data_IF_793716755877
#
_entry.id   IF_793716755877
#
_cell.length_a   1.000
_cell.length_b   1.000
_cell.length_c   1.000
_cell.angle_alpha   90.00
_cell.angle_beta   90.00
_cell.angle_gamma   90.00
#
_symmetry.space_group_name_H-M   'P 1'
#
loop_
_entity.id
_entity.type
_entity.pdbx_description
1 polymer ?
#
# COMPACT_ATOMS: atom_id res chain seq x y z
N UNK A 1 1.68 -2.94 26.70
CA UNK A 1 1.53 -4.09 25.90
C UNK A 1 1.32 -3.17 24.33
N UNK A 2 2.10 -2.72 23.48
CA UNK A 2 2.40 -2.50 22.51
C UNK A 2 2.61 -3.21 21.01
N UNK A 3 4.15 -4.29 21.27
CA UNK A 3 4.46 -5.16 20.14
C UNK A 3 3.90 -6.34 20.69
N UNK A 4 3.96 -6.99 22.06
CA UNK A 4 4.03 -8.08 22.21
C UNK A 4 3.06 -8.27 23.62
N UNK A 5 1.85 -8.99 23.54
CA UNK A 5 1.05 -8.99 24.84
C UNK A 5 2.12 -10.89 25.97
N UNK A 6 2.52 -9.82 27.17
CA UNK A 6 3.39 -10.69 27.81
C UNK A 6 2.32 -11.30 28.73
N UNK A 7 1.20 -11.16 29.14
CA UNK A 7 0.58 -11.42 30.64
C UNK A 7 0.43 -12.41 30.57
N UNK A 8 0.14 -13.43 30.21
CA UNK A 8 0.10 -14.91 30.15
C UNK A 8 1.25 -15.41 30.41
N UNK A 9 2.43 -14.84 29.90
CA UNK A 9 3.49 -15.54 30.27
C UNK A 9 4.63 -14.76 31.92
N UNK A 10 3.79 -13.62 32.33
CA UNK A 10 3.78 -12.90 33.37
C UNK A 10 3.62 -13.79 34.07
N UNK A 11 2.19 -14.19 34.15
CA UNK A 11 2.12 -14.61 35.03
C UNK A 11 2.21 -16.27 35.98
N UNK A 12 2.50 -16.96 34.58
CA UNK A 12 3.79 -18.35 34.49
C UNK A 12 4.86 -18.02 35.13
N UNK A 13 5.20 -17.43 34.87
CA UNK A 13 6.69 -16.90 35.29
C UNK A 13 6.83 -16.58 37.28
N UNK A 14 6.03 -15.70 37.53
CA UNK A 14 5.49 -15.24 38.81
C UNK A 14 5.29 -16.67 39.05
N UNK A 15 4.36 -17.53 39.00
CA UNK A 15 3.56 -18.78 39.03
C UNK A 15 5.25 -19.56 39.69
N UNK A 16 6.46 -19.74 38.84
CA UNK A 16 6.85 -20.33 38.60
C UNK A 16 8.41 -20.01 39.97
N UNK A 17 8.61 -18.62 39.81
CA UNK A 17 8.87 -18.13 40.59
C UNK A 17 8.74 -17.97 42.29
N UNK A 18 7.31 -17.92 42.35
CA UNK A 18 6.89 -18.38 43.64
C UNK A 18 7.05 -19.80 44.80
N UNK A 19 6.88 -20.90 43.14
CA UNK A 19 7.17 -21.57 43.72
C UNK A 19 8.63 -22.75 43.90
N UNK A 20 9.82 -21.47 43.55
CA UNK A 20 10.95 -21.55 43.92
C UNK A 20 11.61 -20.77 45.28
N UNK A 21 10.61 -19.86 45.27
CA UNK A 21 10.58 -19.03 46.56
C UNK A 21 10.25 -19.23 47.74
N UNK A 22 8.97 -20.07 47.89
CA UNK A 22 8.22 -20.15 48.71
C UNK A 22 6.97 -18.85 49.07
N UNK A 23 7.55 -17.91 47.96
CA UNK A 23 6.51 -16.39 48.49
C UNK A 23 5.67 -16.38 48.09
N UNK A 24 4.32 -16.03 48.60
CA UNK A 24 3.12 -16.26 47.57
C UNK A 24 3.06 -15.14 47.04
N UNK A 25 2.78 -15.10 45.54
CA UNK A 25 2.71 -13.90 44.66
C UNK A 25 1.59 -14.17 43.97
N UNK A 26 0.85 -12.90 43.53
CA UNK A 26 -0.22 -12.65 42.59
C UNK A 26 -0.10 -12.68 41.56
N UNK A 27 -0.22 -13.29 40.80
CA UNK A 27 0.46 -12.94 39.09
C UNK A 27 -0.38 -12.60 38.11
N UNK A 28 -1.41 -12.53 38.95
CA UNK A 28 -2.82 -11.51 37.59
C UNK A 28 -2.40 -10.24 38.09
N UNK A 29 -2.11 -10.08 39.32
CA UNK A 29 -2.35 -8.67 39.74
C UNK A 29 -0.71 -8.01 39.18
N UNK A 30 -0.12 -8.86 39.48
CA UNK A 30 1.39 -8.36 38.71
C UNK A 30 1.48 -7.80 36.99
N UNK A 31 0.53 -8.85 36.66
CA UNK A 31 0.51 -8.41 34.92
C UNK A 31 -0.60 -7.50 34.57
N UNK A 32 -1.51 -6.99 35.19
CA UNK A 32 -2.47 -6.07 35.55
C UNK A 32 -1.64 -4.55 35.43
N UNK A 33 -0.20 -4.70 36.26
CA UNK A 33 0.48 -3.77 36.48
C UNK A 33 1.57 -3.30 35.50
N UNK A 34 1.97 -3.89 34.12
CA UNK A 34 2.72 -4.20 33.67
C UNK A 34 3.29 -2.70 33.17
N UNK A 35 4.26 -2.60 32.95
CA UNK A 35 5.32 -1.19 32.49
C UNK A 35 6.32 -0.57 33.15
N UNK A 36 6.18 -0.49 34.48
CA UNK A 36 7.36 0.03 35.17
C UNK A 36 8.49 -1.07 34.94
N UNK A 37 9.71 -0.71 35.44
CA UNK A 37 10.56 -1.44 35.82
C UNK A 37 10.51 -2.60 36.42
N UNK A 38 11.08 -4.05 36.33
CA UNK A 38 10.92 -5.07 37.07
C UNK A 38 10.90 -4.91 38.28
N UNK A 39 12.17 -4.28 38.60
CA UNK A 39 12.75 -4.37 39.99
C UNK A 39 11.48 -3.56 41.03
N UNK A 40 10.42 -2.61 40.76
CA UNK A 40 9.74 -1.80 41.62
C UNK A 40 8.38 -2.98 41.78
N UNK A 41 8.14 -3.56 40.61
CA UNK A 41 6.73 -5.20 40.75
C UNK A 41 7.36 -6.39 41.82
N UNK A 42 8.70 -6.70 41.79
CA UNK A 42 9.44 -7.31 42.79
C UNK A 42 9.58 -7.06 44.21
N UNK A 43 9.83 -5.65 44.30
CA UNK A 43 9.64 -5.09 45.39
C UNK A 43 8.50 -5.02 46.01
N UNK A 44 7.45 -5.26 45.40
CA UNK A 44 6.12 -5.28 46.42
C UNK A 44 6.51 -7.11 46.84
N UNK A 45 7.20 -7.89 46.91
CA UNK A 45 6.76 -9.39 47.15
C UNK A 45 7.95 -9.64 47.89
N UNK A 46 8.78 -9.09 47.93
CA UNK A 46 10.43 -9.19 48.62
C UNK A 46 10.56 -7.87 48.96
N UNK A 47 11.41 -8.32 50.66
CA UNK A 47 12.39 -7.02 50.96
C UNK A 47 13.22 -6.84 50.35
N UNK A 48 13.39 -5.30 50.36
CA UNK A 48 14.66 -4.68 49.49
C UNK A 48 16.02 -5.51 48.97
N UNK A 49 16.48 -5.76 50.09
CA UNK A 49 17.91 -6.26 50.09
C UNK A 49 18.00 -8.10 49.26
N UNK A 50 16.54 -8.31 49.04
CA UNK A 50 16.60 -9.76 48.00
C UNK A 50 15.86 -9.35 46.30
N UNK A 51 15.61 -8.11 46.10
CA UNK A 51 15.22 -7.59 45.23
C UNK A 51 15.88 -7.78 43.91
N UNK A 52 16.84 -7.09 43.69
CA UNK A 52 18.11 -7.58 42.97
C UNK A 52 17.95 -8.76 42.25
N UNK A 53 18.53 -9.86 43.63
CA UNK A 53 18.32 -11.33 43.56
C UNK A 53 17.42 -11.97 42.04
N UNK A 54 16.23 -11.76 42.50
CA UNK A 54 15.23 -12.21 42.81
C UNK A 54 14.47 -11.49 41.39
N UNK A 55 14.85 -10.25 40.76
CA UNK A 55 14.75 -9.52 39.60
C UNK A 55 15.80 -10.47 38.51
N UNK A 56 16.88 -10.75 38.52
CA UNK A 56 17.38 -11.88 38.15
C UNK A 56 17.38 -13.41 37.74
N UNK A 57 16.85 -13.73 38.75
CA UNK A 57 15.92 -15.22 39.03
C UNK A 57 14.81 -14.99 37.69
N UNK A 58 13.96 -14.02 37.81
CA UNK A 58 12.95 -13.73 37.30
C UNK A 58 12.90 -13.85 35.79
N UNK A 59 13.98 -13.14 35.97
CA UNK A 59 14.87 -13.26 34.08
C UNK A 59 15.24 -14.24 33.34
N UNK A 60 15.64 -15.07 34.00
CA UNK A 60 16.34 -16.61 33.86
C UNK A 60 14.55 -17.19 33.29
N UNK A 61 13.59 -17.28 34.73
CA UNK A 61 12.50 -17.92 34.47
C UNK A 61 11.64 -17.26 32.99
N UNK A 62 12.18 -16.37 32.60
CA UNK A 62 10.96 -15.33 32.34
C UNK A 62 11.15 -16.43 30.77
N UNK A 63 12.49 -16.49 30.61
CA UNK A 63 12.55 -16.77 29.10
C UNK A 63 12.12 -18.68 29.15
N UNK A 64 12.13 -19.20 29.93
CA UNK A 64 11.80 -20.41 29.88
C UNK A 64 10.30 -20.45 30.28
N UNK A 65 9.64 -19.82 30.82
CA UNK A 65 7.96 -19.70 30.82
C UNK A 65 7.20 -18.74 30.08
N UNK A 66 7.71 -17.44 30.07
CA UNK A 66 6.89 -16.52 29.23
C UNK A 66 6.58 -16.20 27.74
N UNK A 67 8.36 -16.84 27.44
CA UNK A 67 8.61 -16.46 26.22
C UNK A 67 7.58 -17.43 25.09
N UNK A 68 7.73 -18.63 25.46
CA UNK A 68 6.66 -20.01 24.35
C UNK A 68 5.48 -18.93 24.37
N UNK A 69 5.02 -18.90 25.52
CA UNK A 69 3.26 -18.50 25.63
C UNK A 69 3.05 -16.70 25.61
N UNK A 70 3.65 -16.10 25.35
CA UNK A 70 4.08 -14.85 24.57
C UNK A 70 3.28 -15.08 23.05
N UNK A 71 2.25 -14.02 22.59
CA UNK A 71 1.86 -13.97 21.58
C UNK A 71 2.15 -11.96 20.91
N UNK A 72 2.34 -11.86 19.64
CA UNK A 72 2.21 -10.78 19.06
C UNK A 72 1.00 -9.90 19.19
N UNK A 73 1.10 -8.53 19.69
CA UNK A 73 -0.14 -7.84 19.46
C UNK A 73 -0.93 -7.44 18.03
N UNK A 74 -2.26 -8.10 18.13
CA UNK A 74 -2.83 -7.45 16.49
C UNK A 74 -2.72 -6.40 16.30
N UNK A 75 -1.95 -5.77 15.23
CA UNK A 75 -1.49 -5.27 14.06
C UNK A 75 -0.03 -4.97 14.44
N UNK A 76 0.77 -5.58 15.21
CA UNK A 76 2.23 -5.32 15.32
C UNK A 76 3.17 -5.39 14.20
N UNK A 77 3.39 -6.84 13.55
CA UNK A 77 3.70 -6.80 11.93
C UNK A 77 3.06 -6.12 10.83
N UNK A 78 2.09 -5.53 11.30
CA UNK A 78 1.70 -4.83 10.16
C UNK A 78 2.03 -3.39 10.10
N UNK A 79 2.04 -2.92 11.82
CA UNK A 79 2.38 -1.33 11.88
C UNK A 79 4.21 -1.27 11.60
N UNK A 80 4.64 -2.40 11.98
CA UNK A 80 6.23 -2.28 11.51
C UNK A 80 6.34 -2.03 9.95
N UNK A 81 5.61 -3.17 9.80
CA UNK A 81 5.97 -3.35 8.20
C UNK A 81 5.59 -1.70 7.47
N UNK A 82 4.57 -1.33 7.95
CA UNK A 82 4.34 0.17 7.60
C UNK A 82 4.97 1.43 7.72
N UNK A 83 5.92 1.44 8.80
CA UNK A 83 6.99 2.35 9.10
C UNK A 83 8.50 1.85 7.81
N UNK A 84 8.30 0.48 7.49
CA UNK A 84 9.31 0.34 6.54
C UNK A 84 8.91 0.67 5.60
N UNK A 85 7.35 0.52 4.66
CA UNK A 85 7.01 0.83 3.34
C UNK A 85 6.73 2.15 3.56
N UNK A 86 7.29 3.25 4.07
CA UNK A 86 7.45 4.76 4.14
C UNK A 86 9.05 5.19 4.20
N UNK A 87 9.72 3.83 4.00
CA UNK A 87 10.90 4.22 4.16
C UNK A 87 11.35 4.38 5.68
N UNK A 88 10.94 4.24 6.94
CA UNK A 88 11.59 4.65 8.19
C UNK A 88 12.20 3.53 8.68
N UNK A 89 12.43 3.71 9.55
CA UNK A 89 13.56 2.93 10.76
C UNK A 89 12.17 2.60 11.93
N UNK A 90 12.51 1.38 12.52
CA UNK A 90 11.84 0.84 13.63
C UNK A 90 13.00 0.95 14.81
N UNK A 91 12.66 1.11 15.76
CA UNK A 91 13.35 1.42 17.22
C UNK A 91 12.56 0.80 18.30
N UNK A 92 12.84 -0.18 18.96
CA UNK A 92 12.59 -0.63 20.60
C UNK A 92 13.00 -0.13 21.54
N UNK A 93 12.09 0.68 21.93
CA UNK A 93 12.83 1.26 23.63
C UNK A 93 11.73 0.81 24.79
N UNK A 94 12.12 -0.03 25.43
CA UNK A 94 11.53 -0.51 26.50
C UNK A 94 12.53 -0.51 28.26
N UNK A 95 11.24 -0.95 28.92
CA UNK A 95 11.94 -1.06 30.60
C UNK A 95 12.58 -2.74 30.63
N UNK A 96 11.97 -3.33 29.88
CA UNK A 96 12.55 -5.06 29.86
C UNK A 96 14.10 -5.04 29.21
N UNK A 97 15.04 -6.05 30.26
CA UNK A 97 16.20 -6.10 29.75
C UNK A 97 16.42 -6.13 27.86
N UNK A 98 17.16 -5.67 27.19
CA UNK A 98 17.57 -5.39 26.03
C UNK A 98 17.47 -7.17 25.40
N UNK A 99 17.98 -7.97 26.20
CA UNK A 99 18.22 -9.35 25.77
C UNK A 99 17.37 -10.30 25.87
N UNK A 100 16.11 -9.69 26.84
CA UNK A 100 15.12 -10.42 26.71
C UNK A 100 13.71 -9.44 25.90
N UNK A 101 14.64 -8.42 25.55
CA UNK A 101 13.11 -7.95 24.54
C UNK A 101 13.79 -8.60 22.77
N UNK A 102 15.26 -8.59 22.71
CA UNK A 102 15.47 -9.19 21.36
C UNK A 102 14.65 -10.43 21.22
N UNK A 103 15.08 -11.32 22.68
CA UNK A 103 14.58 -12.64 22.44
C UNK A 103 13.25 -12.47 22.35
N UNK A 104 12.32 -11.87 23.08
CA UNK A 104 11.01 -11.80 22.76
C UNK A 104 10.12 -11.08 20.85
N UNK A 105 11.07 -10.25 20.51
CA UNK A 105 10.91 -9.56 18.99
C UNK A 105 11.60 -11.34 18.55
N UNK A 106 12.08 -11.98 18.61
CA UNK A 106 12.63 -12.94 17.42
C UNK A 106 11.91 -13.68 17.46
N UNK A 107 11.06 -14.30 18.61
CA UNK A 107 10.17 -15.35 18.86
C UNK A 107 8.56 -15.04 18.43
N UNK A 108 8.50 -13.77 18.34
CA UNK A 108 6.74 -13.24 17.87
C UNK A 108 7.34 -12.83 16.42
N UNK A 109 8.55 -12.91 15.50
CA UNK A 109 8.91 -12.75 14.51
C UNK A 109 8.99 -11.33 13.67
N UNK A 110 8.99 -10.35 14.80
CA UNK A 110 8.96 -8.94 14.41
C UNK A 110 10.49 -8.17 14.71
N UNK A 111 11.05 -8.19 13.27
CA UNK A 111 12.73 -7.80 12.90
C UNK A 111 12.20 -6.09 13.00
N UNK A 112 13.21 -5.40 13.69
CA UNK A 112 13.39 -4.18 14.19
C UNK A 112 14.82 -3.83 13.65
N UNK A 113 15.40 -2.48 13.64
CA UNK A 113 15.99 -1.73 13.45
C UNK A 113 17.70 -1.93 14.55
N UNK A 114 16.78 -1.62 15.91
CA UNK A 114 17.17 -1.42 17.31
C UNK A 114 16.43 -1.64 18.37
N UNK A 115 17.05 -2.09 19.82
CA UNK A 115 16.53 -2.27 20.66
C UNK A 115 16.90 -1.52 21.88
N UNK A 116 16.84 -0.94 22.49
CA UNK A 116 17.04 -0.33 23.85
C UNK A 116 16.24 -0.89 25.32
N UNK A 117 16.93 -1.49 25.76
CA UNK A 117 16.41 -1.79 26.91
C UNK A 117 16.40 -1.12 28.09
N UNK A 118 15.98 -1.38 29.20
CA UNK A 118 16.34 -0.56 30.67
C UNK A 118 15.99 0.83 30.77
N UNK A 119 15.22 1.10 29.56
CA UNK A 119 14.51 2.54 29.64
C UNK A 119 12.93 2.64 30.04
N UNK A 120 12.57 3.76 31.21
CA UNK A 120 11.52 4.02 31.16
C UNK A 120 11.00 5.68 31.22
N UNK A 121 9.89 5.82 31.19
CA UNK A 121 9.49 6.91 31.47
C UNK A 121 10.58 7.72 30.54
N UNK A 122 10.91 9.06 31.23
CA UNK A 122 12.09 10.10 30.53
C UNK A 122 13.12 9.26 30.29
N UNK A 123 13.60 8.22 30.96
CA UNK A 123 15.08 7.61 30.47
C UNK A 123 14.70 7.25 29.09
N UNK A 124 13.78 7.20 28.53
CA UNK A 124 13.32 6.84 27.08
C UNK A 124 13.97 7.88 25.94
N UNK A 125 13.98 8.80 26.70
CA UNK A 125 14.04 9.81 25.84
C UNK A 125 16.01 10.18 25.12
N UNK A 126 16.31 9.90 26.37
CA UNK A 126 18.44 9.36 25.85
C UNK A 126 18.06 8.57 24.62
N UNK A 127 17.34 7.59 24.34
CA UNK A 127 17.28 6.57 23.68
C UNK A 127 17.05 7.14 22.10
N UNK A 128 15.54 7.55 22.20
CA UNK A 128 14.90 8.25 21.02
C UNK A 128 15.52 9.56 20.01
N UNK A 129 16.41 9.96 20.94
CA UNK A 129 17.37 11.62 20.39
C UNK A 129 18.18 10.45 19.93
N UNK A 130 18.81 9.49 20.14
CA UNK A 130 20.26 8.74 19.88
C UNK A 130 20.01 8.60 18.51
N UNK A 131 18.55 7.66 18.34
CA UNK A 131 18.01 7.18 17.23
C UNK A 131 17.33 7.93 16.47
N UNK A 132 17.48 9.38 16.56
CA UNK A 132 16.83 10.06 15.78
C UNK A 132 14.90 10.18 15.49
N UNK A 133 14.28 9.36 16.85
CA UNK A 133 12.80 9.05 16.39
C UNK A 133 12.46 10.44 16.84
N UNK A 134 11.33 10.62 15.69
CA UNK A 134 10.28 11.37 15.33
C UNK A 134 9.00 11.09 15.77
N UNK A 135 8.64 9.66 15.99
CA UNK A 135 7.39 9.36 16.23
C UNK A 135 7.61 8.17 17.35
N UNK A 136 7.08 8.10 18.91
CA UNK A 136 6.96 7.37 19.39
C UNK A 136 5.41 6.50 19.69
N UNK A 137 5.42 5.44 19.36
CA UNK A 137 4.49 4.42 19.80
C UNK A 137 4.31 3.62 21.38
N UNK A 138 3.54 3.72 22.14
CA UNK A 138 3.43 3.37 23.10
C UNK A 138 2.19 2.93 24.13
N UNK A 139 2.16 2.41 25.38
CA UNK A 139 0.64 2.26 25.83
C UNK A 139 0.83 2.61 27.30
N UNK A 140 1.73 3.09 27.97
CA UNK A 140 1.95 3.45 29.23
C UNK A 140 1.78 5.12 29.12
N UNK A 141 1.32 5.43 30.23
CA UNK A 141 1.55 6.88 30.42
C UNK A 141 3.34 7.34 30.46
N UNK A 142 4.32 6.65 31.15
CA UNK A 142 5.79 6.74 30.69
C UNK A 142 5.55 6.72 29.48
N UNK A 143 5.40 6.43 28.41
CA UNK A 143 5.91 6.35 27.17
C UNK A 143 5.28 8.02 26.37
N UNK A 144 4.25 8.62 26.89
CA UNK A 144 4.06 9.86 26.51
C UNK A 144 5.05 10.55 27.15
N UNK A 145 5.46 10.86 28.16
CA UNK A 145 6.57 11.36 29.05
C UNK A 145 7.59 11.19 28.08
N UNK A 146 8.05 9.94 28.39
CA UNK A 146 9.46 9.63 27.27
C UNK A 146 9.70 10.07 25.85
N UNK A 147 8.25 10.21 24.96
CA UNK A 147 8.47 10.97 23.84
C UNK A 147 8.14 12.63 24.17
N UNK A 148 7.97 12.84 24.74
CA UNK A 148 7.83 14.84 24.56
C UNK A 148 9.40 14.92 25.78
N UNK A 149 9.68 14.51 26.05
CA UNK A 149 10.86 14.30 26.79
C UNK A 149 12.13 14.42 25.24
N UNK A 150 11.80 13.99 24.68
CA UNK A 150 12.64 13.60 23.29
C UNK A 150 12.09 14.55 22.13
N UNK A 151 11.06 15.16 22.20
CA UNK A 151 9.97 15.89 21.25
C UNK A 151 9.69 15.06 20.39
N UNK A 152 9.41 13.80 20.23
CA UNK A 152 8.90 13.07 19.57
C UNK A 152 7.47 13.20 19.54
N UNK A 153 6.79 12.92 18.48
CA UNK A 153 5.39 12.68 18.62
C UNK A 153 4.51 11.74 19.67
N UNK A 154 3.73 11.74 20.56
CA UNK A 154 3.38 11.02 21.66
C UNK A 154 2.29 10.15 20.74
N UNK A 155 2.09 8.63 20.05
CA UNK A 155 1.09 7.77 19.97
C UNK A 155 0.92 7.12 20.57
N UNK A 156 -0.10 7.15 21.21
CA UNK A 156 -0.92 6.16 22.61
C UNK A 156 -1.80 5.06 21.75
N UNK A 157 -1.38 4.08 22.05
CA UNK A 157 -2.54 2.77 21.97
C UNK A 157 -3.11 1.74 22.74
N UNK A 158 -4.07 2.12 23.43
CA UNK A 158 -4.69 1.70 24.25
C UNK A 158 -5.15 0.10 24.32
N UNK A 159 -4.25 -0.59 24.09
CA UNK A 159 -4.10 -1.99 24.14
C UNK A 159 -3.19 -2.51 25.86
N UNK A 160 -2.50 -1.35 26.70
CA UNK A 160 -1.79 -1.18 27.67
C UNK A 160 -2.53 -1.42 28.78
N UNK A 161 -2.08 -1.06 29.69
CA UNK A 161 -2.69 -1.11 31.18
C UNK A 161 -3.42 0.55 31.53
N UNK A 162 -2.78 1.18 30.49
CA UNK A 162 -3.55 2.48 30.47
C UNK A 162 -4.55 2.54 30.24
N UNK A 163 -6.18 3.11 30.34
CA UNK A 163 -7.10 3.27 29.35
C UNK A 163 -6.31 4.79 28.29
N UNK A 164 -7.37 4.76 27.22
CA UNK A 164 -7.02 5.53 26.38
C UNK A 164 -7.85 7.47 27.03
N UNK A 165 -8.65 7.31 27.90
CA UNK A 165 -8.55 8.50 28.60
C UNK A 165 -7.18 8.96 29.72
N UNK A 166 -6.40 7.50 30.35
CA UNK A 166 -5.69 8.06 31.30
C UNK A 166 -4.11 8.78 30.11
N UNK A 167 -4.11 8.30 29.06
CA UNK A 167 -3.41 8.40 27.74
C UNK A 167 -3.30 9.39 27.48
N UNK A 168 -4.62 10.21 27.35
CA UNK A 168 -4.77 11.52 26.78
C UNK A 168 -4.64 13.12 27.57
N UNK A 169 -5.14 11.92 29.28
CA UNK A 169 -4.71 13.03 29.99
C UNK A 169 -3.32 12.98 30.23
N UNK A 170 -2.57 12.15 29.90
CA UNK A 170 -0.71 12.44 30.13
C UNK A 170 -0.52 13.08 29.42
N UNK A 171 -1.47 13.78 27.93
CA UNK A 171 -1.02 14.61 26.90
C UNK A 171 -0.75 13.99 25.93
N UNK A 172 -1.00 12.80 25.48
CA UNK A 172 -0.89 12.14 23.78
C UNK A 172 -1.54 12.57 22.88
N UNK A 173 -0.57 12.91 21.37
CA UNK A 173 -1.09 14.20 20.23
C UNK A 173 -1.38 13.00 19.46
N UNK A 174 -1.42 11.44 19.78
CA UNK A 174 -2.52 10.74 18.97
C UNK A 174 -3.06 9.82 20.26
N UNK A 175 -4.33 9.34 20.08
CA UNK A 175 -4.61 8.20 20.79
C UNK A 175 -5.21 7.15 20.03
N UNK A 176 -4.69 5.86 19.56
CA UNK A 176 -5.00 5.02 18.72
C UNK A 176 -5.60 3.55 19.43
N UNK A 177 -6.87 3.46 19.25
CA UNK A 177 -7.88 2.08 20.00
C UNK A 177 -6.59 1.13 20.04
N UNK A 178 -6.01 0.46 19.06
CA UNK A 178 -4.76 -0.92 19.04
C UNK A 178 -3.86 -0.36 17.33
N UNK A 179 -2.93 -1.10 17.42
CA UNK A 179 -1.87 -0.74 16.41
C UNK A 179 -2.43 -1.08 14.83
N UNK A 180 -3.96 -2.16 14.89
CA UNK A 180 -4.41 -2.38 13.46
C UNK A 180 -4.74 -0.69 13.23
N UNK A 181 -5.12 0.30 13.81
CA UNK A 181 -5.65 1.57 13.07
C UNK A 181 -4.01 2.33 13.23
N UNK A 182 -2.86 1.70 13.22
CA UNK A 182 -1.46 2.90 13.41
C UNK A 182 -1.35 3.19 11.51
N UNK A 183 -1.54 1.74 11.12
CA UNK A 183 -1.30 2.14 9.54
C UNK A 183 -1.96 3.19 8.83
N UNK A 184 -3.19 3.13 8.91
CA UNK A 184 -4.10 4.11 8.46
C UNK A 184 -3.66 5.81 9.02
N UNK A 185 -3.52 5.68 10.05
CA UNK A 185 -3.02 7.23 10.88
C UNK A 185 -1.53 7.51 10.52
N UNK A 186 -0.49 6.80 10.24
CA UNK A 186 0.86 6.83 9.43
C UNK A 186 0.53 7.72 8.51
N UNK A 187 -0.16 6.37 7.39
CA UNK A 187 0.10 7.39 5.89
C UNK A 187 -0.78 8.44 6.29
N UNK A 188 -1.60 8.96 6.83
CA UNK A 188 -2.50 10.10 6.60
C UNK A 188 -1.38 11.62 7.10
N UNK A 189 -0.97 11.05 8.25
CA UNK A 189 -0.18 12.16 9.06
C UNK A 189 0.86 12.06 8.15
N UNK A 190 1.94 11.52 7.18
CA UNK A 190 2.56 11.92 6.14
C UNK A 190 2.12 12.41 5.11
N UNK A 191 0.87 12.74 4.80
CA UNK A 191 0.44 13.33 3.52
C UNK A 191 0.65 14.50 3.36
N UNK A 192 0.58 15.52 3.96
CA UNK A 192 0.77 16.87 3.68
C UNK A 192 1.80 17.21 3.54
N UNK A 193 3.40 16.45 4.09
CA UNK A 193 4.68 16.51 3.73
C UNK A 193 4.80 15.99 2.31
N UNK A 194 4.35 15.19 1.89
CA UNK A 194 4.58 14.28 0.50
C UNK A 194 3.60 15.10 -0.13
N UNK A 195 2.60 16.27 0.04
CA UNK A 195 1.93 16.91 -1.37
C UNK A 195 2.96 18.21 -1.81
N UNK A 196 3.42 18.45 -0.40
CA UNK A 196 4.60 19.62 -0.41
C UNK A 196 5.85 19.34 -1.33
N UNK A 197 6.54 18.21 -1.01
CA UNK A 197 7.54 17.62 -1.58
C UNK A 197 7.20 17.21 -2.98
N UNK A 198 5.70 16.65 -3.14
CA UNK A 198 4.86 16.67 -5.17
C UNK A 198 5.30 18.27 -5.15
N UNK A 199 4.61 19.20 -4.63
CA UNK A 199 4.60 20.15 -5.20
C UNK A 199 6.32 21.43 -5.58
N UNK A 200 6.99 20.87 -4.85
CA UNK A 200 8.42 21.38 -4.43
C UNK A 200 9.18 20.84 -6.22
N UNK A 201 9.22 19.35 -5.95
CA UNK A 201 9.13 18.53 -7.63
C UNK A 201 8.62 19.14 -8.87
N UNK A 202 7.26 19.19 -8.74
CA UNK A 202 6.81 19.83 -10.13
C UNK A 202 7.21 21.28 -10.58
N UNK A 203 7.17 22.03 -9.11
CA UNK A 203 7.87 23.56 -9.71
C UNK A 203 9.30 23.05 -10.22
N UNK A 204 10.40 22.25 -9.58
CA UNK A 204 11.53 22.23 -10.42
C UNK A 204 11.35 21.62 -11.62
N UNK A 205 10.86 21.11 -12.08
CA UNK A 205 10.44 20.61 -13.35
C UNK A 205 10.00 21.60 -14.12
N UNK A 206 9.26 22.91 -13.57
CA UNK A 206 8.75 24.14 -14.51
C UNK A 206 8.09 23.57 -15.77
N UNK A 207 7.75 23.28 -16.55
CA UNK A 207 6.64 22.81 -17.31
C UNK A 207 6.74 21.32 -17.59
N UNK A 208 5.47 20.59 -17.90
CA UNK A 208 5.77 19.04 -18.13
C UNK A 208 4.13 18.24 -19.34
N UNK A 209 4.74 17.44 -19.75
CA UNK A 209 3.86 16.82 -20.53
C UNK A 209 3.04 15.39 -19.57
N UNK A 210 2.06 15.78 -19.15
CA UNK A 210 1.25 14.62 -18.39
C UNK A 210 0.89 13.47 -19.23
N UNK A 211 1.50 12.20 -19.48
CA UNK A 211 0.99 11.40 -19.82
C UNK A 211 -0.06 10.70 -19.28
N UNK A 212 -1.20 10.44 -19.64
CA UNK A 212 -2.50 10.82 -18.73
C UNK A 212 -3.34 9.89 -19.57
N UNK A 213 -3.76 8.91 -19.01
CA UNK A 213 -4.68 8.08 -19.09
C UNK A 213 -6.35 7.73 -18.28
N UNK A 214 -6.53 9.22 -18.30
CA UNK A 214 -7.71 9.17 -17.25
C UNK A 214 -7.90 8.07 -15.99
N UNK A 215 -7.15 7.55 -15.45
CA UNK A 215 -6.70 6.06 -14.17
C UNK A 215 -6.42 7.78 -13.12
N UNK A 216 -6.91 7.14 -11.75
CA UNK A 216 -6.93 7.89 -10.49
C UNK A 216 -5.53 8.33 -10.26
N UNK A 217 -4.80 7.70 -10.32
CA UNK A 217 -3.03 8.64 -10.23
C UNK A 217 -2.81 9.16 -11.46
N UNK A 218 -2.85 9.26 -12.80
CA UNK A 218 -2.68 9.94 -13.94
C UNK A 218 -3.81 11.95 -13.16
N UNK A 219 -4.79 11.38 -13.34
CA UNK A 219 -5.42 11.95 -12.98
C UNK A 219 -5.40 13.23 -11.49
N UNK A 220 -4.60 12.96 -10.45
CA UNK A 220 -4.35 13.30 -9.40
C UNK A 220 -2.97 14.16 -9.65
N UNK A 221 -2.19 13.36 -10.44
CA UNK A 221 -0.62 14.09 -11.24
C UNK A 221 -1.05 14.89 -12.14
N UNK A 222 -2.34 14.95 -12.62
CA UNK A 222 -2.68 16.27 -13.82
C UNK A 222 -2.70 17.24 -13.16
N UNK A 223 -3.68 16.92 -11.70
CA UNK A 223 -4.55 17.86 -10.83
C UNK A 223 -2.99 18.60 -10.40
N UNK A 224 -2.53 18.07 -9.56
CA UNK A 224 -1.51 18.45 -8.81
C UNK A 224 -0.77 19.55 -9.77
N UNK A 225 0.08 19.39 -10.75
CA UNK A 225 0.66 19.97 -11.69
C UNK A 225 0.19 21.62 -12.08
N UNK A 226 -1.18 21.04 -12.62
CA UNK A 226 -1.73 22.45 -12.70
C UNK A 226 -1.74 23.01 -11.85
N UNK A 227 -1.71 22.39 -10.40
CA UNK A 227 -2.15 23.43 -8.77
C UNK A 227 -0.60 23.76 -8.46
N UNK A 228 0.59 23.31 -8.80
CA UNK A 228 1.68 23.97 -8.82
C UNK A 228 2.11 24.93 -10.05
N UNK A 229 2.18 24.91 -11.40
CA UNK A 229 2.27 24.97 -12.25
C UNK A 229 1.85 26.18 -13.06
N UNK A 230 0.51 26.37 -12.85
CA UNK A 230 -0.56 26.77 -13.82
C UNK A 230 -0.70 26.01 -14.53
N UNK A 231 -2.19 26.02 -15.54
CA UNK A 231 -2.56 25.31 -16.85
C UNK A 231 -1.65 26.19 -17.52
N UNK A 232 -1.13 26.58 -18.06
CA UNK A 232 -0.35 26.93 -19.24
C UNK A 232 1.17 26.15 -19.10
N UNK A 233 1.59 25.89 -18.16
CA UNK A 233 2.78 25.07 -18.14
C UNK A 233 2.51 23.32 -17.94
N UNK A 234 1.33 23.20 -18.39
CA UNK A 234 0.51 21.98 -18.01
C UNK A 234 -0.03 21.25 -19.31
N UNK A 235 0.41 20.05 -19.63
CA UNK A 235 -0.14 19.50 -21.15
C UNK A 235 -1.02 18.08 -20.82
N UNK A 236 -2.07 17.93 -20.90
CA UNK A 236 -2.02 16.53 -20.78
C UNK A 236 -2.60 15.85 -22.13
N UNK A 237 -1.50 14.40 -22.05
CA UNK A 237 -1.51 14.03 -23.55
C UNK A 237 -2.32 12.45 -23.25
N UNK A 238 -3.04 11.94 -23.92
CA UNK A 238 -3.86 10.35 -24.14
C UNK A 238 -3.31 9.65 -25.03
N UNK A 239 -2.61 8.80 -25.14
CA UNK A 239 -2.35 7.94 -26.59
C UNK A 239 -3.78 7.63 -27.14
N UNK A 240 -3.97 7.70 -28.29
CA UNK A 240 -4.92 7.27 -28.73
C UNK A 240 -4.46 5.88 -30.04
N UNK A 241 -5.30 4.88 -29.31
CA UNK A 241 -4.80 3.75 -30.31
C UNK A 241 -6.02 2.44 -29.75
N UNK A 242 -6.01 1.60 -30.95
CA UNK A 242 -7.24 0.48 -30.75
C UNK A 242 -6.93 -0.61 -29.65
N UNK A 243 -5.98 0.02 -28.57
CA UNK A 243 -5.97 -0.57 -27.18
C UNK A 243 -6.52 0.01 -26.06
N UNK A 244 -7.02 1.77 -26.55
CA UNK A 244 -7.46 2.71 -25.17
C UNK A 244 -9.27 2.33 -25.93
N UNK A 245 -10.36 2.16 -24.82
CA UNK A 245 -11.53 1.88 -25.26
C UNK A 245 -12.05 3.58 -25.48
N UNK A 246 -12.70 3.91 -26.13
CA UNK A 246 -13.50 5.07 -26.66
C UNK A 246 -14.27 5.82 -25.30
N UNK A 247 -14.60 5.37 -24.12
CA UNK A 247 -15.39 5.70 -23.35
C UNK A 247 -14.13 6.05 -22.17
N UNK A 248 -12.72 5.49 -22.02
CA UNK A 248 -12.01 6.02 -21.52
C UNK A 248 -11.12 7.47 -21.86
N UNK A 249 -11.15 7.56 -23.30
CA UNK A 249 -10.56 8.45 -24.37
C UNK A 249 -11.74 9.63 -23.58
N UNK A 250 -13.51 9.38 -24.17
CA UNK A 250 -13.98 10.78 -23.62
C UNK A 250 -13.85 10.51 -22.28
N UNK A 251 -13.69 10.20 -21.41
CA UNK A 251 -13.88 10.47 -20.04
C UNK A 251 -12.41 11.33 -19.32
N UNK A 252 -11.51 10.83 -20.49
CA UNK A 252 -10.10 12.03 -20.09
C UNK A 252 -10.31 13.24 -20.48
N UNK A 253 -10.66 13.00 -21.83
CA UNK A 253 -10.81 14.05 -22.27
C UNK A 253 -11.94 15.48 -21.45
N UNK A 254 -13.07 15.37 -21.01
CA UNK A 254 -13.91 15.89 -20.19
C UNK A 254 -12.89 15.93 -18.99
N UNK A 255 -12.37 14.84 -18.17
CA UNK A 255 -11.15 15.35 -17.07
C UNK A 255 -10.11 16.58 -17.20
N UNK A 256 -10.00 16.64 -18.56
CA UNK A 256 -8.81 17.95 -19.05
C UNK A 256 -9.32 19.28 -19.11
N UNK A 257 -10.25 19.26 -19.87
CA UNK A 257 -11.42 19.97 -20.22
C UNK A 257 -11.90 21.08 -18.82
N UNK A 258 -12.30 20.17 -17.83
CA UNK A 258 -12.96 20.39 -16.61
C UNK A 258 -11.76 21.22 -15.80
N UNK A 259 -10.35 20.64 -16.01
CA UNK A 259 -9.05 21.29 -15.22
C UNK A 259 -8.37 22.63 -16.05
N UNK A 260 -9.43 22.79 -17.37
CA UNK A 260 -9.15 24.32 -18.29
C UNK A 260 -7.45 23.68 -19.00
N UNK A 261 -7.10 22.50 -18.90
CA UNK A 261 -5.88 22.09 -19.34
C UNK A 261 -5.69 21.83 -21.02
N UNK A 262 -4.69 21.91 -21.66
CA UNK A 262 -4.59 21.71 -23.24
C UNK A 262 -4.65 19.95 -23.49
N UNK A 263 -5.68 19.40 -23.86
CA UNK A 263 -5.55 17.90 -24.01
C UNK A 263 -4.90 17.39 -25.49
N UNK A 264 -4.38 16.61 -25.43
CA UNK A 264 -3.83 16.33 -26.93
C UNK A 264 -3.98 14.95 -27.27
N UNK A 265 -4.50 13.84 -28.27
CA UNK A 265 -4.54 12.57 -28.69
C UNK A 265 -3.98 12.68 -29.39
N UNK A 266 -2.10 12.06 -28.98
CA UNK A 266 -1.16 11.73 -30.11
C UNK A 266 -1.92 10.16 -30.40
N UNK A 267 -1.33 9.80 -32.23
CA UNK A 267 -1.74 8.65 -32.51
C UNK A 267 -0.45 7.33 -32.22
N UNK A 268 -0.83 6.48 -31.79
CA UNK A 268 0.20 5.35 -30.82
C UNK A 268 0.76 4.51 -31.81
N UNK A 269 1.39 3.58 -32.64
CA UNK A 269 1.84 2.52 -33.54
C UNK A 269 2.25 1.04 -32.56
N UNK A 270 1.62 1.21 -31.39
CA UNK A 270 2.38 0.12 -30.74
C UNK A 270 1.96 -1.27 -31.38
N UNK A 271 0.92 -1.28 -31.93
CA UNK A 271 0.51 -2.54 -32.87
C UNK A 271 1.91 -2.86 -34.35
N UNK A 272 2.50 -1.94 -34.14
CA UNK A 272 3.58 -2.24 -34.97
C UNK A 272 4.99 -2.37 -34.61
N UNK A 273 4.93 -3.13 -33.33
CA UNK A 273 5.83 -3.94 -32.36
C UNK A 273 5.33 -5.31 -32.68
N UNK A 274 6.12 -5.82 -32.77
CA UNK A 274 6.25 -7.24 -32.53
C UNK A 274 6.13 -8.12 -31.43
N UNK A 275 6.50 -7.03 -30.47
CA UNK A 275 6.40 -7.36 -28.81
C UNK A 275 5.48 -6.96 -28.11
N UNK A 276 4.53 -6.08 -28.64
CA UNK A 276 3.51 -5.93 -28.55
C UNK A 276 2.10 -7.04 -28.82
N UNK A 277 2.35 -7.14 -30.19
CA UNK A 277 1.41 -8.12 -31.24
C UNK A 277 1.41 -9.41 -30.42
N UNK A 278 2.86 -10.08 -29.98
CA UNK A 278 3.06 -11.48 -29.34
C UNK A 278 2.07 -11.42 -28.09
N UNK A 279 1.63 -10.51 -27.75
CA UNK A 279 0.88 -10.39 -26.50
C UNK A 279 1.66 -11.66 -25.28
N UNK A 280 2.89 -11.38 -25.08
CA UNK A 280 3.54 -11.68 -23.65
C UNK A 280 3.22 -11.10 -22.56
N UNK A 281 3.88 -11.23 -21.38
CA UNK A 281 4.10 -11.04 -19.98
C UNK A 281 4.76 -9.45 -20.51
N UNK A 282 5.51 -9.13 -21.28
CA UNK A 282 6.18 -7.62 -21.32
C UNK A 282 5.44 -6.89 -22.84
N UNK A 283 3.94 -7.18 -23.08
CA UNK A 283 3.59 -6.55 -23.73
C UNK A 283 3.71 -5.17 -23.34
N UNK A 284 2.88 -4.52 -21.78
CA UNK A 284 3.41 -3.34 -21.54
C UNK A 284 4.19 -2.67 -21.75
N UNK A 285 5.45 -3.08 -21.82
CA UNK A 285 7.15 -3.00 -22.25
C UNK A 285 7.17 -1.88 -23.13
N UNK A 286 6.43 -2.88 -24.13
CA UNK A 286 6.54 -2.24 -25.52
C UNK A 286 5.49 -1.02 -25.86
N UNK A 287 4.62 -1.54 -25.15
CA UNK A 287 3.11 -0.44 -25.35
C UNK A 287 3.69 0.79 -24.91
N UNK A 288 4.67 0.79 -23.57
CA UNK A 288 4.57 2.46 -22.74
C UNK A 288 6.11 3.11 -23.41
N UNK A 289 6.76 1.66 -24.08
CA UNK A 289 7.86 2.17 -25.28
C UNK A 289 7.42 2.93 -25.94
N UNK A 290 6.68 2.82 -26.82
CA UNK A 290 5.68 3.73 -27.79
C UNK A 290 5.23 4.83 -27.38
N UNK A 291 4.62 4.97 -26.26
CA UNK A 291 4.16 6.12 -25.95
C UNK A 291 4.97 7.00 -25.48
N UNK A 292 5.84 6.59 -24.78
CA UNK A 292 7.18 7.85 -24.28
C UNK A 292 7.97 8.11 -25.47
N UNK A 293 8.10 7.01 -26.57
CA UNK A 293 8.99 7.82 -27.97
C UNK A 293 7.72 8.86 -28.75
N UNK A 294 6.89 8.50 -28.49
CA UNK A 294 5.63 9.73 -29.17
C UNK A 294 5.65 10.51 -28.25
N UNK A 295 5.57 10.87 -27.09
CA UNK A 295 5.31 12.15 -26.22
C UNK A 295 6.33 12.60 -26.25
N UNK A 296 7.80 11.88 -26.25
CA UNK A 296 9.16 12.81 -26.04
C UNK A 296 9.08 14.17 -27.24
N UNK A 297 8.87 13.55 -28.52
CA UNK A 297 9.18 14.89 -29.99
C UNK A 297 7.97 15.70 -29.37
N UNK A 298 6.67 15.52 -28.95
CA UNK A 298 5.58 16.33 -28.92
C UNK A 298 5.63 17.15 -27.69
N UNK A 299 6.24 16.75 -26.68
CA UNK A 299 6.85 17.51 -25.56
C UNK A 299 8.43 19.01 -26.13
N UNK A 300 8.82 17.98 -26.42
CA UNK A 300 9.81 19.07 -26.86
C UNK A 300 9.24 19.85 -28.25
N UNK A 301 8.37 19.62 -29.11
CA UNK A 301 7.74 20.90 -29.94
C UNK A 301 6.99 21.85 -29.47
N UNK A 302 6.48 21.49 -28.03
CA UNK A 302 5.39 22.16 -27.50
C UNK A 302 6.52 23.33 -26.16
N UNK A 303 7.70 23.54 -26.32
CA UNK A 303 8.97 23.69 -25.28
C UNK A 303 8.35 23.35 -24.06
N UNK A 304 8.24 22.15 -24.08
CA UNK A 304 7.92 21.38 -22.01
C UNK A 304 9.19 20.52 -22.45
N UNK A 305 9.88 20.83 -21.07
CA UNK A 305 11.46 19.98 -20.76
C UNK A 305 10.78 18.57 -20.18
N UNK A 306 9.63 18.31 -19.56
CA UNK A 306 9.71 16.89 -19.17
C UNK A 306 8.51 16.51 -19.43
N UNK A 307 8.17 14.91 -19.62
CA UNK A 307 7.42 14.09 -19.84
C UNK A 307 7.22 13.46 -18.23
N UNK A 308 5.86 13.44 -17.98
CA UNK A 308 5.46 12.69 -16.66
C UNK A 308 4.58 11.52 -16.44
N UNK A 309 4.75 10.40 -15.54
CA UNK A 309 3.80 9.26 -15.33
C UNK A 309 3.39 9.68 -14.15
N UNK A 310 1.82 8.88 -14.03
CA UNK A 310 1.25 8.93 -12.23
C UNK A 310 2.14 7.32 -12.02
N UNK A 311 3.19 7.40 -11.95
CA UNK A 311 4.09 5.81 -11.18
C UNK A 311 4.07 6.64 -9.72
N UNK A 312 3.20 5.47 -8.61
CA UNK A 312 3.62 6.34 -7.36
C UNK A 312 4.44 4.87 -6.43
N UNK A 313 4.35 5.38 -5.34
CA UNK A 313 5.40 4.64 -4.07
C UNK A 313 5.05 2.93 -4.30
N UNK A 314 3.65 2.74 -4.40
CA UNK A 314 3.33 1.06 -4.39
C UNK A 314 3.78 0.65 -5.52
N UNK A 315 3.59 1.01 -6.85
CA UNK A 315 4.24 0.63 -8.21
C UNK A 315 5.69 0.11 -7.62
N UNK A 316 6.74 0.88 -7.00
CA UNK A 316 8.11 0.42 -6.75
C UNK A 316 8.53 -0.86 -6.03
N UNK A 317 7.49 -0.99 -5.37
CA UNK A 317 7.58 -2.48 -4.34
C UNK A 317 7.15 -3.95 -5.37
N UNK A 318 5.54 -3.26 -6.25
CA UNK A 318 5.41 -4.43 -7.06
C UNK A 318 6.53 -4.64 -8.14
N UNK A 319 7.33 -5.81 -7.90
CA UNK A 319 8.25 -6.48 -8.26
C UNK A 319 8.16 -6.58 -10.21
N UNK A 320 7.14 -6.83 -10.78
CA UNK A 320 6.87 -7.26 -12.39
C UNK A 320 6.13 -6.13 -12.71
N UNK A 321 6.73 -4.72 -13.00
CA UNK A 321 6.27 -3.85 -13.74
C UNK A 321 6.93 -3.01 -15.13
N UNK A 322 6.89 -4.24 -16.33
CA UNK A 322 7.87 -3.90 -17.42
C UNK A 322 7.45 -2.45 -18.38
N UNK A 323 5.86 -1.80 -18.13
CA UNK A 323 5.32 -1.02 -18.29
C UNK A 323 6.18 0.43 -17.54
N UNK A 324 6.76 0.92 -16.70
CA UNK A 324 7.55 2.13 -15.98
C UNK A 324 8.75 1.87 -16.11
N UNK A 325 9.17 0.53 -16.26
CA UNK A 325 10.64 0.73 -16.64
C UNK A 325 10.59 0.61 -18.03
N UNK A 326 10.01 0.91 -18.98
CA UNK A 326 9.91 1.48 -20.24
C UNK A 326 10.15 2.74 -20.23
N UNK A 327 9.41 3.50 -19.60
CA UNK A 327 8.76 4.91 -19.66
C UNK A 327 9.85 5.55 -19.20
N UNK A 328 11.09 4.69 -18.03
CA UNK A 328 12.16 5.15 -17.36
C UNK A 328 13.08 5.20 -17.70
N UNK A 329 13.48 4.11 -18.71
CA UNK A 329 14.16 4.09 -19.59
C UNK A 329 14.08 5.20 -21.33
N UNK A 330 13.07 5.42 -20.98
CA UNK A 330 13.35 7.02 -22.13
C UNK A 330 13.19 8.10 -21.63
N UNK A 331 13.60 7.98 -19.94
CA UNK A 331 13.36 9.45 -19.17
C UNK A 331 12.33 10.33 -18.75
N UNK A 332 10.94 9.66 -18.54
CA UNK A 332 10.11 10.44 -17.69
C UNK A 332 10.11 9.96 -16.94
N UNK A 333 9.64 11.07 -16.17
CA UNK A 333 9.76 11.42 -14.43
C UNK A 333 8.54 10.77 -13.94
N UNK A 334 8.77 10.92 -12.57
CA UNK A 334 7.63 10.01 -11.52
C UNK A 334 7.72 10.60 -10.49
N UNK A 335 6.64 11.89 -10.30
CA UNK A 335 6.98 12.76 -9.08
C UNK A 335 6.10 12.19 -8.05
N UNK A 336 5.36 11.25 -8.46
CA UNK A 336 4.27 10.96 -6.84
C UNK A 336 5.04 9.67 -6.47
N UNK A 337 5.86 8.95 -7.38
CA UNK A 337 7.19 7.89 -6.61
C UNK A 337 8.16 8.54 -6.00
N UNK A 338 8.79 9.84 -6.35
CA UNK A 338 9.76 10.33 -5.99
C UNK A 338 9.47 11.54 -4.58
N UNK A 339 8.25 11.46 -4.87
CA UNK A 339 7.76 12.44 -3.15
C UNK A 339 6.79 11.05 -2.43
N UNK A 340 7.15 10.10 -2.92
CA UNK A 340 7.06 8.63 -2.00
C UNK A 340 5.52 8.47 -1.75
N UNK A 341 4.36 8.88 -2.91
CA UNK A 341 2.78 9.18 -2.48
C UNK A 341 3.04 7.33 -2.53
N UNK A 342 2.02 7.03 -1.80
CA UNK A 342 1.41 5.50 -2.01
C UNK A 342 -0.24 5.51 -2.80
N UNK A 343 -0.58 4.94 -3.23
CA UNK A 343 -1.54 5.03 -3.77
C UNK A 343 -2.96 4.59 -3.17
N UNK A 344 -2.82 4.54 -1.78
CA UNK A 344 -3.84 4.87 -0.19
C UNK A 344 -4.11 6.48 -0.64
N UNK A 345 -2.96 7.20 -0.23
CA UNK A 345 -2.66 8.87 -0.46
C UNK A 345 -3.03 9.27 -1.66
N UNK A 346 -2.62 8.77 -2.57
CA UNK A 346 -3.65 9.74 -4.04
C UNK A 346 -4.98 9.59 -3.85
N UNK A 347 -5.59 8.48 -3.61
CA UNK A 347 -7.24 8.13 -3.27
C UNK A 347 -7.66 9.20 -2.59
N UNK A 348 -6.86 9.55 -0.86
CA UNK A 348 -7.18 9.79 0.19
C UNK A 348 -7.45 11.61 -0.55
N UNK A 349 -6.14 12.08 -1.22
CA UNK A 349 -5.91 13.38 -1.77
C UNK A 349 -6.70 14.08 -2.62
N UNK A 350 -6.79 12.39 -3.62
CA UNK A 350 -8.03 13.48 -4.69
C UNK A 350 -9.46 13.24 -4.43
N UNK A 351 -9.59 12.35 -3.02
CA UNK A 351 -10.95 12.74 -2.77
C UNK A 351 -10.87 13.99 -1.59
N UNK A 352 -10.41 14.72 -1.50
CA UNK A 352 -10.32 15.54 -0.51
C UNK A 352 -10.06 16.74 -1.34
N UNK A 353 -9.64 16.38 -2.64
CA UNK A 353 -9.72 17.52 -3.85
C UNK A 353 -11.26 17.67 -4.68
N UNK A 354 -12.24 16.90 -4.17
CA UNK A 354 -13.13 16.41 -5.21
C UNK A 354 -12.80 15.61 -6.31
N UNK A 355 -12.12 15.32 -6.64
CA UNK A 355 -11.68 14.43 -7.87
C UNK A 355 -12.45 13.36 -8.44
N UNK A 356 -13.08 13.39 -9.30
CA UNK A 356 -14.30 12.24 -10.04
C UNK A 356 -13.32 10.55 -9.96
N UNK A 357 -12.42 10.82 -10.08
CA UNK A 357 -11.59 9.80 -10.47
C UNK A 357 -11.30 9.49 -9.38
N UNK A 358 -11.40 9.48 -7.66
CA UNK A 358 -10.83 9.12 -6.77
C UNK A 358 -11.00 7.24 -6.66
N UNK A 359 -12.24 7.32 -6.72
CA UNK A 359 -12.41 5.82 -6.46
C UNK A 359 -12.73 4.90 -7.75
N UNK A 360 -12.07 5.75 -8.94
CA UNK A 360 -12.24 5.15 -10.31
C UNK A 360 -11.40 3.72 -10.28
N UNK A 361 -11.90 2.55 -10.44
CA UNK A 361 -11.27 1.64 -10.75
C UNK A 361 -10.09 1.01 -11.55
N UNK A 362 -9.06 0.33 -11.31
CA UNK A 362 -7.97 0.10 -12.33
C UNK A 362 -8.18 -0.18 -13.69
N UNK A 363 -8.60 1.23 -14.25
CA UNK A 363 -9.08 0.51 -16.15
C UNK A 363 -7.76 0.14 -16.83
N UNK A 364 -7.73 -1.22 -17.21
CA UNK A 364 -6.90 -1.85 -18.32
C UNK A 364 -7.32 -1.81 -19.79
N UNK A 365 -6.13 -1.41 -20.20
CA UNK A 365 -6.24 -1.27 -21.63
C UNK A 365 -6.80 -2.29 -22.15
N UNK A 366 -7.42 -2.28 -23.19
CA UNK A 366 -8.37 -3.36 -23.95
C UNK A 366 -7.64 -4.93 -24.79
N UNK A 367 -6.07 -4.54 -24.37
CA UNK A 367 -5.50 -5.74 -24.63
C UNK A 367 -5.04 -6.73 -23.25
N UNK A 368 -5.60 -6.49 -22.12
CA UNK A 368 -5.48 -7.31 -21.41
C UNK A 368 -6.53 -7.80 -20.60
N UNK A 369 -7.52 -8.02 -22.26
CA UNK A 369 -8.33 -8.82 -22.24
C UNK A 369 -8.38 -10.17 -23.32
N UNK A 370 -7.14 -9.90 -23.72
CA UNK A 370 -6.86 -11.61 -24.71
C UNK A 370 -5.86 -12.08 -23.98
N UNK A 371 -6.18 -13.38 -23.84
CA UNK A 371 -4.74 -14.18 -22.98
C UNK A 371 -3.69 -14.11 -23.76
N UNK A 372 -2.50 -14.12 -22.73
CA UNK A 372 -1.13 -13.79 -23.18
C UNK A 372 -0.79 -15.59 -24.18
N UNK A 373 -0.26 -15.01 -25.23
CA UNK A 373 0.11 -15.55 -26.31
C UNK A 373 -0.65 -15.70 -27.33
N UNK A 374 -2.06 -15.03 -27.71
CA UNK A 374 -2.90 -14.79 -28.59
C UNK A 374 -2.57 -13.66 -28.88
N UNK A 375 -2.56 -13.57 -30.65
CA UNK A 375 -1.97 -12.38 -30.83
C UNK A 375 -2.88 -11.03 -30.51
N UNK A 376 -2.10 -10.08 -30.34
CA UNK A 376 -3.40 -8.51 -30.20
C UNK A 376 -3.33 -7.99 -31.83
N UNK A 377 -4.75 -7.67 -32.07
CA UNK A 377 -5.20 -7.20 -33.51
C UNK A 377 -6.06 -6.43 -33.34
N UNK A 378 -6.47 -5.50 -33.91
CA UNK A 378 -7.51 -4.29 -34.14
C UNK A 378 -8.62 -4.71 -34.23
N UNK A 379 -8.84 -5.98 -35.29
CA UNK A 379 -9.89 -6.88 -34.71
C UNK A 379 -10.68 -7.30 -33.49
N UNK A 380 -9.70 -7.74 -32.93
CA UNK A 380 -9.60 -8.62 -31.56
C UNK A 380 -10.17 -7.74 -30.22
N UNK A 381 -9.33 -6.38 -30.73
CA UNK A 381 -9.44 -5.14 -29.32
C UNK A 381 -11.10 -4.44 -29.55
N UNK A 382 -11.12 -4.42 -30.58
CA UNK A 382 -12.33 -3.72 -31.78
C UNK A 382 -13.59 -5.22 -31.25
N UNK A 383 -13.63 -6.01 -31.49
CA UNK A 383 -14.73 -7.04 -30.77
C UNK A 383 -15.05 -7.00 -29.45
N UNK A 384 -14.16 -7.09 -28.94
CA UNK A 384 -13.92 -6.92 -27.50
C UNK A 384 -14.71 -6.06 -26.49
N UNK A 385 -14.50 -4.30 -27.12
CA UNK A 385 -14.64 -3.30 -26.85
C UNK A 385 -16.35 -3.30 -27.31
N UNK A 386 -16.98 -3.98 -28.47
CA UNK A 386 -18.20 -3.74 -28.61
C UNK A 386 -18.93 -4.66 -27.64
N UNK A 387 -18.37 -6.10 -27.64
CA UNK A 387 -18.75 -7.12 -26.57
C UNK A 387 -18.87 -5.92 -24.80
N UNK A 388 -17.82 -5.94 -24.56
CA UNK A 388 -17.93 -5.31 -23.19
C UNK A 388 -19.28 -3.66 -23.29
N UNK A 389 -19.09 -2.91 -24.22
CA UNK A 389 -20.06 -2.15 -24.38
C UNK A 389 -21.24 -2.38 -24.51
N UNK A 390 -22.14 -3.35 -25.47
CA UNK A 390 -23.08 -4.08 -25.42
C UNK A 390 -23.78 -4.77 -23.98
N UNK A 391 -22.94 -5.35 -23.78
CA UNK A 391 -23.13 -5.94 -22.90
C UNK A 391 -23.33 -5.25 -21.29
N UNK A 392 -22.77 -4.37 -21.10
CA UNK A 392 -22.89 -3.25 -20.43
C UNK A 392 -24.30 -2.14 -20.25
N UNK A 393 -24.73 -2.22 -22.10
CA UNK A 393 -26.35 -1.31 -21.95
C UNK A 393 -27.18 -2.19 -21.62
N UNK A 394 -26.85 -3.65 -22.40
CA UNK A 394 -28.07 -4.80 -21.98
C UNK A 394 -27.95 -5.43 -20.39
N UNK A 395 -26.63 -5.59 -19.55
CA UNK A 395 -27.01 -5.58 -18.29
C UNK A 395 -27.65 -4.30 -17.57
N UNK A 396 -27.63 -3.00 -17.51
CA UNK A 396 -28.40 -2.09 -17.07
C UNK A 396 -29.70 -1.92 -17.70
N UNK A 397 -30.36 -2.29 -18.89
CA UNK A 397 -31.76 -2.62 -19.41
C UNK A 397 -32.46 -3.84 -18.40
N UNK A 398 -32.06 -4.82 -18.27
CA UNK A 398 -31.92 -5.93 -17.20
C UNK A 398 -32.00 -5.61 -15.43
N UNK A 399 -31.52 -4.57 -15.10
CA UNK A 399 -31.58 -3.62 -14.06
C UNK A 399 -30.29 -4.91 -13.30
N UNK A 400 -29.46 -5.04 -13.72
CA UNK A 400 -28.21 -5.66 -13.45
C UNK A 400 -27.23 -4.50 -13.27
N UNK A 401 -26.92 -4.25 -12.03
CA UNK A 401 -25.90 -2.94 -11.97
C UNK A 401 -24.64 -3.77 -11.51
N UNK A 402 -23.40 -3.42 -12.86
CA UNK A 402 -22.41 -4.23 -13.03
C UNK A 402 -21.34 -3.16 -12.48
N UNK A 403 -20.30 -2.64 -11.87
CA UNK A 403 -19.32 -2.10 -11.11
C UNK A 403 -18.35 -2.83 -12.76
N UNK A 404 -17.78 -3.98 -12.24
CA UNK A 404 -16.69 -4.38 -13.19
C UNK A 404 -17.63 -5.36 -13.76
N UNK A 405 -16.78 -5.18 -15.54
CA UNK A 405 -17.28 -6.10 -16.39
C UNK A 405 -15.99 -6.14 -17.60
N UNK A 406 -15.71 -7.40 -17.92
CA UNK A 406 -14.60 -7.88 -18.92
C UNK A 406 -15.11 -8.84 -19.42
N UNK A 407 -14.82 -8.99 -20.70
CA UNK A 407 -14.79 -10.02 -21.61
C UNK A 407 -13.55 -10.78 -22.00
N UNK A 408 -13.13 -11.27 -21.43
CA UNK A 408 -12.13 -12.24 -21.79
C UNK A 408 -11.87 -13.08 -23.07
N UNK A 409 -11.03 -12.59 -24.07
CA UNK A 409 -10.85 -13.66 -25.52
C UNK A 409 -10.07 -14.61 -24.91
N UNK A 410 -10.76 -15.57 -25.31
CA UNK A 410 -9.39 -17.08 -25.00
C UNK A 410 -9.50 -17.94 -26.38
N UNK A 411 -8.97 -16.81 -27.23
CA UNK A 411 -9.53 -17.72 -28.95
C UNK A 411 -10.47 -18.24 -28.87
N UNK A 412 -11.86 -17.69 -29.29
CA UNK A 412 -12.86 -18.29 -30.22
C UNK A 412 -14.01 -18.12 -28.39
N UNK A 413 -13.60 -18.47 -27.46
CA UNK A 413 -14.13 -18.35 -25.93
C UNK A 413 -14.14 -17.12 -25.63
N UNK A 414 -15.18 -16.26 -25.34
CA UNK A 414 -15.56 -15.16 -24.73
C UNK A 414 -16.06 -15.64 -23.26
N UNK A 415 -14.47 -14.90 -22.43
CA UNK A 415 -15.04 -15.39 -20.72
C UNK A 415 -15.23 -13.95 -20.00
N UNK A 416 -16.59 -13.90 -19.76
CA UNK A 416 -17.14 -12.67 -18.67
C UNK A 416 -17.18 -12.85 -17.41
N UNK A 417 -16.65 -11.70 -16.96
CA UNK A 417 -16.47 -11.57 -15.64
C UNK A 417 -16.94 -10.37 -15.07
N UNK A 418 -17.63 -10.66 -14.50
CA UNK A 418 -18.78 -9.34 -13.41
C UNK A 418 -18.44 -9.34 -12.16
N UNK A 419 -19.15 -8.57 -11.40
CA UNK A 419 -19.19 -8.52 -9.87
C UNK A 419 -19.58 -9.93 -9.12
N UNK A 420 -18.99 -10.49 -8.12
CA UNK A 420 -18.85 -11.79 -7.66
C UNK A 420 -20.54 -12.21 -7.17
N UNK A 421 -21.42 -10.85 -6.59
CA UNK A 421 -22.46 -10.90 -6.13
C UNK A 421 -23.69 -10.95 -7.70
N UNK A 422 -23.27 -10.66 -8.94
CA UNK A 422 -23.95 -10.82 -10.24
C UNK A 422 -23.66 -12.08 -10.73
N UNK A 423 -22.61 -12.87 -10.48
CA UNK A 423 -22.29 -13.71 -11.16
C UNK A 423 -23.73 -14.53 -11.46
N UNK A 424 -24.22 -15.11 -10.71
CA UNK A 424 -25.17 -16.15 -10.27
C UNK A 424 -26.83 -15.58 -11.60
N UNK A 425 -27.00 -14.05 -11.05
CA UNK A 425 -28.16 -13.05 -11.62
C UNK A 425 -27.47 -13.01 -13.09
N UNK A 426 -26.36 -13.12 -13.89
CA UNK A 426 -25.99 -13.12 -15.38
C UNK A 426 -25.85 -14.70 -15.58
N UNK A 427 -25.43 -15.45 -14.81
CA UNK A 427 -25.48 -17.14 -15.46
C UNK A 427 -27.19 -17.36 -15.58
N UNK A 428 -27.92 -16.99 -15.20
CA UNK A 428 -29.52 -17.28 -15.84
C UNK A 428 -29.73 -16.63 -16.77
N UNK A 429 -29.67 -15.75 -17.43
CA UNK A 429 -29.97 -14.77 -18.32
C UNK A 429 -28.90 -14.78 -19.70
N UNK A 430 -29.01 -16.50 -20.22
CA UNK A 430 -27.95 -16.35 -21.57
C UNK A 430 -28.65 -15.75 -22.53
N UNK A 431 -29.76 -15.08 -22.60
CA UNK A 431 -30.59 -13.73 -23.82
C UNK A 431 -29.73 -13.20 -23.43
N UNK A 432 -29.01 -12.55 -22.78
CA UNK A 432 -27.53 -11.42 -22.78
C UNK A 432 -26.62 -11.87 -22.84
N UNK A 433 -26.00 -12.96 -22.62
CA UNK A 433 -24.86 -13.62 -23.50
C UNK A 433 -24.75 -13.78 -24.62
N UNK A 434 -25.83 -14.32 -25.36
CA UNK A 434 -26.28 -14.71 -26.71
C UNK A 434 -26.16 -13.36 -27.92
N UNK A 435 -26.45 -12.50 -27.19
CA UNK A 435 -26.10 -11.14 -27.53
C UNK A 435 -24.53 -10.58 -28.03
N UNK A 436 -23.40 -11.49 -27.63
CA UNK A 436 -22.10 -11.30 -27.96
C UNK A 436 -21.37 -12.01 -29.18
N UNK A 437 -21.27 -11.29 -30.23
CA UNK A 437 -21.00 -11.68 -31.38
C UNK A 437 -19.76 -11.85 -31.00
N UNK A 438 -19.04 -12.58 -32.75
CA UNK A 438 -17.38 -12.58 -32.79
C UNK A 438 -16.80 -13.84 -31.85
N UNK A 439 -17.64 -14.25 -31.37
CA UNK A 439 -16.93 -15.32 -30.17
C UNK A 439 -17.50 -17.16 -30.70
N UNK A 440 -17.21 -18.01 -30.71
CA UNK A 440 -17.55 -19.52 -30.75
C UNK A 440 -18.73 -19.70 -29.81
N UNK A 441 -18.12 -19.25 -28.27
CA UNK A 441 -18.79 -19.53 -26.81
C UNK A 441 -18.53 -18.37 -26.06
N UNK A 442 -19.05 -18.49 -25.14
CA UNK A 442 -19.61 -16.86 -24.22
C UNK A 442 -20.16 -17.99 -23.03
N UNK A 443 -19.03 -18.18 -21.80
CA UNK A 443 -19.37 -18.07 -20.74
C UNK A 443 -19.12 -16.95 -19.73
N UNK A 444 -19.58 -17.50 -18.56
CA UNK A 444 -19.42 -16.41 -17.34
C UNK A 444 -18.29 -17.12 -16.41
N UNK A 445 -17.55 -16.15 -15.99
CA UNK A 445 -16.07 -16.88 -14.82
C UNK A 445 -17.50 -17.11 -13.31
N UNK A 446 -17.10 -18.54 -13.16
CA UNK A 446 -18.00 -19.02 -11.59
C UNK A 446 -17.38 -18.24 -10.49
N UNK A 447 -15.99 -17.42 -10.73
CA UNK A 447 -15.58 -16.63 -9.94
C UNK A 447 -15.38 -15.24 -9.82
N UNK A 448 -15.87 -14.69 -10.52
CA UNK A 448 -16.87 -13.28 -11.24
C UNK A 448 -15.32 -12.50 -11.58
N UNK A 449 -15.19 -11.37 -11.39
CA UNK A 449 -14.02 -10.39 -11.52
C UNK A 449 -12.99 -10.57 -10.50
N UNK A 450 -12.09 -10.77 -11.06
CA UNK A 450 -10.37 -10.58 -10.41
C UNK A 450 -9.35 -9.41 -11.20
N UNK A 451 -8.64 -8.55 -10.64
CA UNK A 451 -7.95 -7.79 -10.80
C UNK A 451 -6.64 -9.41 -11.12
N UNK A 452 -6.11 -8.73 -12.23
CA UNK A 452 -5.05 -9.70 -12.68
C UNK A 452 -5.17 -11.32 -12.91
N UNK A 453 -6.89 -11.80 -13.23
CA UNK A 453 -6.94 -12.91 -13.50
C UNK A 453 -5.99 -13.74 -14.75
N UNK A 454 -5.86 -12.75 -15.72
CA UNK A 454 -4.89 -13.15 -16.67
C UNK A 454 -3.31 -13.73 -16.27
N UNK A 455 -3.36 -13.50 -15.24
CA UNK A 455 -1.62 -13.25 -14.68
C UNK A 455 -1.77 -14.69 -14.33
N UNK A 456 -3.03 -15.23 -13.90
CA UNK A 456 -2.86 -16.83 -13.45
C UNK A 456 -3.19 -17.63 -14.35
N UNK A 457 -2.75 -17.17 -15.56
CA UNK A 457 -2.60 -18.77 -16.78
C UNK A 457 -1.37 -18.70 -16.95
N UNK A 458 -0.30 -17.62 -16.43
CA UNK A 458 1.16 -17.47 -16.76
C UNK A 458 1.76 -18.54 -16.16
N UNK A 459 2.52 -19.56 -16.71
CA UNK A 459 3.34 -20.47 -15.90
C UNK A 459 4.03 -20.11 -14.35
N UNK A 460 4.37 -20.35 -13.41
CA UNK A 460 5.03 -19.91 -12.04
C UNK A 460 6.59 -19.35 -12.54
N UNK A 461 6.96 -19.81 -13.01
CA UNK A 461 7.98 -19.13 -14.09
C UNK A 461 8.33 -17.79 -14.23
N UNK A 462 6.87 -17.51 -15.51
CA UNK A 462 6.92 -16.10 -16.16
C UNK A 462 6.48 -14.87 -14.75
N UNK A 463 6.23 -15.81 -13.98
CA UNK A 463 6.03 -15.18 -12.73
C UNK A 463 7.58 -14.73 -12.26
N UNK A 464 7.70 -15.44 -11.73
CA UNK A 464 9.10 -15.00 -11.20
C UNK A 464 10.54 -15.12 -11.92
N UNK A 465 10.39 -14.91 -13.46
CA UNK A 465 11.75 -14.94 -14.42
C UNK A 465 11.95 -13.03 -14.51
N UNK A 466 11.52 -12.54 -13.41
CA UNK A 466 11.93 -11.21 -13.77
C UNK A 466 13.65 -11.01 -13.05
N UNK A 467 14.44 -11.90 -12.65
CA UNK A 467 15.14 -12.03 -12.12
C UNK A 467 16.26 -12.67 -13.27
N UNK A 468 17.04 -12.44 -13.57
CA UNK A 468 18.68 -12.80 -14.51
C UNK A 468 18.12 -13.39 -15.66
N UNK A 469 18.89 -12.51 -16.74
CA UNK A 469 19.06 -13.14 -18.21
C UNK A 469 20.34 -11.67 -18.55
N UNK A 470 21.22 -11.84 -18.03
CA UNK A 470 22.35 -11.05 -18.20
C UNK A 470 23.66 -12.29 -18.50
N UNK A 471 23.61 -12.83 -19.68
CA UNK A 471 24.35 -13.88 -19.84
C UNK A 471 24.29 -15.08 -21.31
N UNK A 472 24.80 -14.21 -22.48
CA UNK A 472 25.67 -14.91 -23.10
C UNK A 472 26.20 -14.18 -24.69
#
# INVERSE_FOLDING_TARGET
MTLLDPRRGVVATYAALAAETGVTIDGEAAAARLGPPLEEEIARWFPPERVAETAASYRELYAVHALPVSLPMPGAADAVAQVRRHGGQVVVVTAKSEPLARASLTHIGIEVDAVEGWRFAETKAEAMIEHDVTIYAGDHVGDIVGAHAAGALAVAVATGPCSADELAAAGADVVLPDLAAFGGWLSSHLLPGRLDDLAARLAGLGSVLVAFSGGADSAFLLTAAVRTLGADRVVAATASSASLPAAELAAATDFAARLGVRHLTPATNEMGREGYRANGPDRCYFCKAELTETLRPLADSLGLVHVVTGTNADDAVAGFRPGIRAAAQRGARTPLLDAGLTKAQVREASRRWGLSTWDKPAAACLASRIAYGIEVSPARLARVERAEAGLRVALAAAGLAVRNLRVRDLDGLAMVEVDADQVAALAARPDLLAALEGFDRVEVDPRGFRSGSMNELLPAVARASGEGGAGR
#
